data_IF_593164676811
#
_entry.id   IF_593164676811
#
_cell.length_a   1.000
_cell.length_b   1.000
_cell.length_c   1.000
_cell.angle_alpha   90.00
_cell.angle_beta   90.00
_cell.angle_gamma   90.00
#
_symmetry.space_group_name_H-M   'P 1'
#
loop_
_entity.id
_entity.type
_entity.pdbx_description
1 polymer ?
#
# COMPACT_ATOMS: atom_id res chain seq x y z
N UNK A 1 10.10 -16.70 -16.03
CA UNK A 1 11.06 -15.64 -15.65
C UNK A 1 10.25 -14.53 -16.59
N UNK A 2 9.54 -14.81 -17.50
CA UNK A 2 8.93 -13.49 -18.26
C UNK A 2 7.60 -12.75 -17.78
N UNK A 3 6.98 -13.76 -17.06
CA UNK A 3 5.12 -13.23 -16.28
C UNK A 3 5.40 -12.29 -14.92
N UNK A 4 7.06 -12.77 -14.06
CA UNK A 4 7.40 -11.67 -13.06
C UNK A 4 7.47 -10.69 -12.94
N UNK A 5 8.94 -10.41 -13.81
CA UNK A 5 9.34 -9.22 -14.48
C UNK A 5 7.85 -8.29 -15.74
N UNK A 6 6.71 -8.72 -15.66
CA UNK A 6 5.46 -8.02 -15.94
C UNK A 6 5.15 -7.78 -15.07
N UNK A 7 5.14 -8.06 -14.15
CA UNK A 7 4.22 -7.30 -12.54
C UNK A 7 4.96 -6.33 -12.35
N UNK A 8 5.92 -5.96 -12.54
CA UNK A 8 6.88 -4.45 -11.91
C UNK A 8 6.12 -3.42 -12.72
N UNK A 9 5.47 -3.69 -14.19
CA UNK A 9 5.01 -2.65 -14.61
C UNK A 9 3.40 -1.58 -14.52
N UNK A 10 2.84 -2.82 -13.94
CA UNK A 10 0.96 -2.68 -13.90
C UNK A 10 0.65 -3.14 -12.28
N UNK A 11 0.85 -2.49 -11.16
CA UNK A 11 -0.04 -2.06 -9.80
C UNK A 11 0.06 -3.56 -9.51
N UNK A 12 0.66 -3.49 -8.10
CA UNK A 12 0.56 -4.63 -7.23
C UNK A 12 -0.46 -5.68 -6.81
N UNK A 13 -2.09 -5.37 -6.83
CA UNK A 13 -3.40 -5.73 -7.24
C UNK A 13 -3.23 -6.53 -8.22
N UNK A 14 -2.75 -6.26 -9.44
CA UNK A 14 -2.68 -7.55 -10.90
C UNK A 14 -1.64 -8.16 -10.48
N UNK A 15 -0.57 -8.12 -10.01
CA UNK A 15 0.82 -9.26 -9.50
C UNK A 15 -0.11 -10.46 -8.74
N UNK A 16 -1.13 -9.97 -7.55
CA UNK A 16 -1.41 -10.91 -6.71
C UNK A 16 -2.43 -12.21 -7.51
N UNK A 17 -3.31 -11.88 -8.10
CA UNK A 17 -4.25 -12.71 -9.12
C UNK A 17 -3.48 -12.98 -10.02
N UNK A 18 -2.43 -12.81 -10.59
CA UNK A 18 -1.47 -13.65 -11.35
C UNK A 18 -0.47 -14.55 -10.82
N UNK A 19 0.07 -14.13 -9.70
CA UNK A 19 0.34 -15.32 -8.71
C UNK A 19 0.12 -16.72 -8.34
N UNK A 20 -1.63 -16.06 -7.92
CA UNK A 20 -2.27 -16.71 -7.64
C UNK A 20 -2.66 -18.16 -9.01
N UNK A 21 -2.73 -17.57 -10.17
CA UNK A 21 -2.59 -18.58 -11.43
C UNK A 21 -1.55 -19.38 -11.95
N UNK A 22 -0.03 -18.78 -11.49
CA UNK A 22 1.09 -19.23 -11.77
C UNK A 22 1.10 -20.33 -10.13
N UNK A 23 1.23 -20.41 -9.33
CA UNK A 23 1.47 -21.44 -8.30
C UNK A 23 0.79 -22.75 -8.69
N UNK A 24 0.80 -23.66 -8.98
CA UNK A 24 0.42 -24.98 -9.48
C UNK A 24 0.13 -25.19 -7.68
N UNK A 25 -0.86 -24.59 -6.68
CA UNK A 25 -0.91 -25.14 -5.77
C UNK A 25 -2.50 -24.75 -5.04
N UNK A 26 -2.71 -25.56 -4.17
CA UNK A 26 -4.71 -25.43 -3.13
C UNK A 26 -4.40 -25.23 -2.13
N UNK A 27 -5.88 -24.37 -1.52
CA UNK A 27 -5.45 -23.77 -0.43
C UNK A 27 -4.65 -22.68 -0.01
N UNK A 28 -4.72 -22.64 1.21
CA UNK A 28 -3.39 -21.63 2.08
C UNK A 28 -2.49 -22.28 2.06
N UNK A 29 -2.56 -23.56 3.62
CA UNK A 29 -1.54 -24.20 3.88
C UNK A 29 -1.36 -25.29 2.84
N UNK A 30 -2.50 -26.33 2.56
CA UNK A 30 -3.10 -27.39 2.16
C UNK A 30 -4.55 -27.47 1.72
N UNK A 31 -4.62 -28.69 0.63
CA UNK A 31 -5.71 -28.74 0.09
C UNK A 31 -6.70 -29.23 1.16
N UNK A 32 -6.68 -29.23 2.23
CA UNK A 32 -8.07 -29.81 3.42
C UNK A 32 -8.09 -28.51 4.13
N UNK A 33 -7.56 -27.17 3.70
CA UNK A 33 -8.40 -25.75 4.39
C UNK A 33 -9.63 -25.67 3.71
N UNK A 34 -9.72 -26.18 2.43
CA UNK A 34 -11.27 -26.57 2.10
C UNK A 34 -12.66 -27.21 3.05
N UNK A 35 -11.73 -28.07 3.55
CA UNK A 35 -12.67 -28.49 5.22
C UNK A 35 -13.56 -27.99 5.74
N UNK A 36 -12.87 -26.25 6.50
CA UNK A 36 -14.13 -25.67 7.27
C UNK A 36 -14.62 -24.43 6.54
N UNK A 37 -14.29 -24.63 5.40
CA UNK A 37 -14.86 -23.43 4.23
C UNK A 37 -16.31 -23.87 4.38
N UNK A 38 -17.58 -23.20 3.94
CA UNK A 38 -18.82 -23.40 4.22
C UNK A 38 -19.53 -24.12 3.15
N UNK A 39 -18.97 -23.89 1.89
CA UNK A 39 -19.39 -24.69 0.73
C UNK A 39 -18.82 -25.85 0.23
N UNK A 40 -17.10 -26.67 0.61
CA UNK A 40 -16.77 -27.24 0.37
C UNK A 40 -16.50 -28.65 1.69
N UNK A 41 -16.96 -27.87 2.68
CA UNK A 41 -16.98 -28.73 3.89
C UNK A 41 -17.64 -30.05 3.82
N UNK A 42 -17.46 -31.39 4.49
CA UNK A 42 -18.50 -32.83 4.21
C UNK A 42 -19.58 -32.69 4.65
N UNK A 43 -19.83 -31.37 5.33
CA UNK A 43 -21.45 -31.19 5.93
C UNK A 43 -22.46 -30.22 4.99
N UNK A 44 -21.65 -30.11 4.21
CA UNK A 44 -22.39 -29.20 3.27
C UNK A 44 -23.67 -29.84 2.55
N UNK A 45 -24.91 -29.15 2.23
CA UNK A 45 -25.53 -29.56 1.34
C UNK A 45 -25.29 -29.07 -0.22
N UNK A 46 -25.11 -30.38 -0.98
CA UNK A 46 -24.61 -29.90 -2.17
C UNK A 46 -23.79 -31.17 -3.40
N UNK A 47 -23.41 -31.10 -4.29
CA UNK A 47 -22.52 -31.70 -4.90
C UNK A 47 -21.19 -31.36 -5.05
N UNK A 48 -20.56 -30.20 -4.35
CA UNK A 48 -19.53 -29.31 -3.87
C UNK A 48 -18.55 -30.03 -2.89
N UNK A 49 -19.69 -30.42 -1.76
CA UNK A 49 -19.23 -31.20 -0.42
C UNK A 49 -18.22 -32.11 -0.60
N UNK A 50 -17.23 -32.02 0.64
CA UNK A 50 -15.87 -32.36 0.61
C UNK A 50 -14.96 -32.92 -0.61
N UNK A 51 -15.16 -31.21 -1.33
CA UNK A 51 -14.54 -31.17 -2.65
C UNK A 51 -13.48 -30.00 -2.76
N UNK A 52 -12.61 -29.47 -3.80
CA UNK A 52 -11.92 -28.45 -3.78
C UNK A 52 -12.24 -27.65 -5.14
N UNK A 53 -12.21 -26.14 -5.01
CA UNK A 53 -12.75 -25.53 -6.68
C UNK A 53 -11.61 -25.99 -7.85
N UNK A 54 -12.31 -26.05 -8.94
CA UNK A 54 -11.46 -26.56 -10.28
C UNK A 54 -10.35 -25.82 -10.11
N UNK A 55 -9.86 -24.94 -9.84
CA UNK A 55 -8.74 -24.07 -9.80
C UNK A 55 -7.22 -24.81 -8.91
N UNK A 56 -7.44 -25.61 -8.26
CA UNK A 56 -6.95 -26.46 -7.40
C UNK A 56 -6.54 -27.87 -8.32
N UNK A 57 -6.97 -28.13 -10.07
CA UNK A 57 -7.26 -28.99 -10.38
C UNK A 57 -5.76 -29.45 -11.40
N UNK A 58 -5.01 -30.05 -11.44
CA UNK A 58 -3.90 -30.48 -12.50
C UNK A 58 -4.38 -30.66 -14.17
N UNK A 59 -4.02 -29.65 -14.95
CA UNK A 59 -4.26 -29.59 -16.25
C UNK A 59 -2.97 -29.67 -16.78
N UNK A 60 -2.76 -31.06 -17.00
CA UNK A 60 -1.54 -31.62 -18.16
C UNK A 60 -1.61 -31.14 -19.35
N UNK A 61 -2.81 -30.80 -20.18
CA UNK A 61 -2.65 -29.97 -21.56
C UNK A 61 -3.16 -28.87 -21.52
N UNK A 62 -2.71 -27.61 -22.52
CA UNK A 62 -3.50 -26.40 -22.48
C UNK A 62 -4.45 -26.82 -22.72
N UNK A 63 -5.10 -27.24 -24.36
CA UNK A 63 -6.17 -27.66 -24.45
C UNK A 63 -6.88 -28.55 -23.98
N UNK A 64 -6.90 -29.12 -23.46
CA UNK A 64 -7.95 -30.12 -22.11
C UNK A 64 -8.54 -29.67 -21.35
N UNK A 65 -10.08 -30.07 -21.46
CA UNK A 65 -11.26 -29.70 -20.51
C UNK A 65 -10.81 -30.01 -19.57
N UNK A 66 -10.07 -29.36 -18.30
CA UNK A 66 -10.18 -29.76 -16.97
C UNK A 66 -11.95 -30.25 -16.46
N UNK A 67 -11.94 -31.48 -16.38
CA UNK A 67 -13.01 -32.00 -15.70
C UNK A 67 -13.22 -31.43 -14.97
N UNK A 68 -14.63 -30.89 -14.55
CA UNK A 68 -14.71 -29.99 -13.53
C UNK A 68 -15.38 -30.98 -12.28
N UNK A 69 -15.61 -32.27 -12.03
CA UNK A 69 -15.20 -33.03 -11.24
C UNK A 69 -13.94 -33.66 -10.46
N UNK A 70 -12.65 -32.98 -11.16
CA UNK A 70 -11.63 -33.55 -10.19
C UNK A 70 -11.64 -33.37 -9.27
N UNK A 71 -11.87 -32.41 -8.49
CA UNK A 71 -12.45 -31.82 -7.02
C UNK A 71 -13.31 -32.28 -6.15
N UNK A 72 -14.15 -33.29 -7.27
CA UNK A 72 -15.03 -34.26 -6.05
C UNK A 72 -14.78 -35.04 -5.06
N UNK A 73 -15.06 -34.57 -3.87
CA UNK A 73 -14.52 -35.75 -2.87
C UNK A 73 -13.54 -36.46 -2.50
N UNK A 74 -12.84 -35.24 -3.04
CA UNK A 74 -11.11 -35.30 -2.89
C UNK A 74 -10.42 -34.69 -1.13
N UNK A 75 -11.39 -34.35 -0.25
CA UNK A 75 -10.99 -34.49 0.84
C UNK A 75 -11.54 -36.24 1.64
N UNK A 76 -12.22 -36.42 1.44
CA UNK A 76 -12.36 -38.05 1.36
C UNK A 76 -11.34 -38.71 1.19
N UNK A 77 -10.53 -38.65 0.43
CA UNK A 77 -9.50 -39.55 -0.88
C UNK A 77 -7.98 -39.58 0.22
N UNK A 78 -7.22 -40.37 -0.09
CA UNK A 78 -5.82 -40.32 0.56
C UNK A 78 -4.75 -39.39 -0.33
N UNK A 79 -3.97 -38.88 0.26
CA UNK A 79 -3.40 -37.90 -0.23
C UNK A 79 -2.33 -38.83 -1.56
N UNK A 80 -1.90 -40.12 -1.83
CA UNK A 80 -0.88 -40.85 -2.74
C UNK A 80 -2.10 -40.78 -4.00
N UNK A 81 -3.60 -40.74 -4.09
CA UNK A 81 -3.76 -40.95 -5.27
C UNK A 81 -4.66 -39.52 -5.76
N UNK A 82 -4.08 -38.06 -5.18
CA UNK A 82 -4.73 -36.79 -5.64
C UNK A 82 -3.72 -36.25 -5.81
N UNK A 83 -2.10 -37.06 -6.42
CA UNK A 83 -1.43 -36.39 -6.37
C UNK A 83 -1.03 -35.74 -8.47
N UNK A 84 -1.73 -36.87 -9.00
CA UNK A 84 -1.60 -36.67 -10.29
C UNK A 84 -3.28 -36.00 -10.75
N UNK A 85 -3.98 -35.49 -10.10
CA UNK A 85 -5.45 -34.97 -9.99
C UNK A 85 -5.56 -33.32 -9.52
N UNK A 86 -4.92 -32.68 -8.25
CA UNK A 86 -5.09 -31.81 -7.61
C UNK A 86 -3.37 -31.38 -7.29
N UNK A 87 -3.32 -30.34 -7.17
CA UNK A 87 -2.02 -29.87 -6.78
C UNK A 87 -2.55 -29.97 -4.69
N UNK A 88 -1.87 -30.80 -4.43
CA UNK A 88 -2.05 -31.19 -3.05
C UNK A 88 -0.73 -29.79 -1.95
N UNK A 89 0.31 -29.03 -2.46
CA UNK A 89 0.51 -28.13 -1.91
C UNK A 89 -0.08 -26.68 -1.75
N UNK A 90 0.29 -25.94 -0.79
CA UNK A 90 -0.30 -25.24 -0.14
C UNK A 90 0.55 -23.89 -1.23
N UNK A 91 -0.23 -22.46 -1.17
CA UNK A 91 0.02 -21.41 -1.96
C UNK A 91 1.09 -20.67 -1.34
N UNK A 92 0.39 -20.65 -0.03
CA UNK A 92 2.12 -20.21 0.78
C UNK A 92 2.82 -20.87 0.70
N UNK A 93 3.01 -22.12 1.14
CA UNK A 93 4.40 -22.49 1.13
C UNK A 93 5.58 -22.65 -0.15
N UNK A 94 4.25 -22.59 -1.46
CA UNK A 94 5.18 -22.39 -2.65
C UNK A 94 5.99 -21.25 -3.22
N UNK A 95 4.82 -20.04 -2.38
CA UNK A 95 5.20 -18.63 -2.74
C UNK A 95 6.66 -18.58 -1.61
N UNK A 96 6.72 -19.05 -0.53
CA UNK A 96 7.86 -19.10 0.47
C UNK A 96 9.00 -19.79 -0.01
N UNK A 97 9.00 -20.18 -0.40
CA UNK A 97 10.49 -21.53 -1.21
C UNK A 97 10.46 -20.72 -2.42
N UNK A 98 9.39 -19.71 -3.32
CA UNK A 98 10.48 -19.17 -4.22
C UNK A 98 10.39 -17.92 -4.09
N UNK A 99 9.95 -17.50 -2.70
CA UNK A 99 10.88 -15.93 -2.35
C UNK A 99 12.35 -16.62 -1.83
N UNK A 100 12.45 -17.39 -1.02
CA UNK A 100 13.55 -18.06 -0.18
C UNK A 100 15.05 -17.97 -1.63
N UNK A 101 14.54 -18.65 -2.61
CA UNK A 101 15.12 -18.95 -3.54
C UNK A 101 15.63 -17.53 -4.46
N UNK A 102 14.54 -17.09 -4.70
CA UNK A 102 14.99 -15.50 -5.13
C UNK A 102 14.94 -14.34 -4.62
N UNK A 103 15.29 -14.25 -2.78
CA UNK A 103 15.86 -13.73 -2.09
C UNK A 103 16.20 -11.93 -2.58
N UNK A 104 17.35 -12.50 -3.40
CA UNK A 104 18.57 -11.28 -4.31
C UNK A 104 17.28 -10.28 -4.87
N UNK A 105 16.26 -11.35 -6.16
CA UNK A 105 15.32 -10.27 -6.55
C UNK A 105 14.21 -9.77 -6.07
N UNK A 106 13.70 -10.68 -4.80
CA UNK A 106 12.89 -9.81 -3.66
C UNK A 106 13.26 -8.22 -3.00
N UNK A 107 14.84 -8.58 -2.51
CA UNK A 107 15.87 -7.39 -1.62
C UNK A 107 15.47 -6.64 -2.64
N UNK A 108 16.13 -6.74 -4.04
CA UNK A 108 16.36 -5.42 -5.27
C UNK A 108 14.79 -4.86 -5.21
N UNK A 109 13.91 -5.27 -5.59
CA UNK A 109 12.35 -4.91 -5.30
C UNK A 109 11.77 -4.51 -4.51
N UNK A 110 12.27 -4.80 -3.08
CA UNK A 110 11.75 -4.33 -1.82
C UNK A 110 12.29 -2.93 -1.78
N UNK A 111 13.91 -2.99 -1.70
CA UNK A 111 14.94 -1.19 -1.93
C UNK A 111 14.49 -0.57 -3.39
N UNK A 112 13.66 -1.21 -4.31
CA UNK A 112 13.77 -0.12 -5.76
C UNK A 112 12.07 0.21 -4.80
N UNK A 113 11.43 0.28 -4.24
CA UNK A 113 9.98 0.72 -3.72
C UNK A 113 10.85 1.62 -2.56
N UNK A 114 11.21 1.11 -1.26
CA UNK A 114 11.56 1.81 -0.62
C UNK A 114 12.33 3.33 -0.42
N UNK A 115 12.99 3.06 -1.19
CA UNK A 115 14.46 4.03 -1.64
C UNK A 115 13.39 5.62 -2.47
N UNK A 116 12.56 5.47 -3.36
CA UNK A 116 11.81 6.84 -3.56
C UNK A 116 10.85 6.81 -3.02
N UNK A 117 10.31 5.99 -2.21
CA UNK A 117 9.37 6.56 -0.89
C UNK A 117 9.73 7.00 0.07
N UNK A 118 11.43 7.02 0.80
CA UNK A 118 11.75 7.78 1.77
C UNK A 118 12.25 9.11 1.03
N UNK A 119 13.27 9.04 -0.40
CA UNK A 119 13.39 10.34 -0.57
C UNK A 119 12.11 10.77 -0.89
N UNK A 120 10.95 10.80 -1.38
CA UNK A 120 9.57 11.48 -1.36
C UNK A 120 9.50 12.18 0.12
N UNK A 121 9.37 10.78 1.39
CA UNK A 121 9.01 11.74 2.28
C UNK A 121 10.40 12.93 2.94
N UNK A 122 11.74 12.60 1.89
CA UNK A 122 12.82 13.69 2.36
C UNK A 122 12.40 14.92 1.97
N UNK A 123 12.22 14.86 0.75
CA UNK A 123 11.82 16.14 -0.34
C UNK A 123 10.83 16.67 0.02
N UNK A 124 9.58 16.09 0.11
CA UNK A 124 8.06 16.61 0.75
C UNK A 124 8.68 17.41 2.24
N UNK A 125 9.38 16.63 2.84
CA UNK A 125 9.66 17.34 4.58
C UNK A 125 10.43 18.78 4.01
N UNK A 126 11.89 18.94 3.48
CA UNK A 126 12.16 19.44 3.18
C UNK A 126 11.49 20.66 2.20
N UNK A 127 10.73 20.66 1.27
CA UNK A 127 9.79 21.85 0.79
C UNK A 127 8.99 22.06 1.95
N UNK A 128 8.34 21.65 3.00
CA UNK A 128 7.72 21.82 3.87
C UNK A 128 8.50 23.47 4.78
N UNK A 129 9.67 22.54 5.03
CA UNK A 129 10.53 23.94 5.82
C UNK A 129 10.76 24.80 5.04
N UNK A 130 11.16 25.10 3.64
CA UNK A 130 11.49 26.15 2.50
C UNK A 130 10.22 26.66 3.01
N UNK A 131 9.20 26.82 2.92
CA UNK A 131 8.07 27.08 2.49
C UNK A 131 7.51 27.78 4.01
N UNK A 132 7.80 27.38 5.41
CA UNK A 132 7.81 27.95 6.54
C UNK A 132 8.69 28.71 6.68
N UNK A 133 9.89 28.96 5.90
CA UNK A 133 11.17 30.01 6.54
C UNK A 133 10.51 31.28 5.38
N UNK A 134 10.14 31.09 4.25
CA UNK A 134 9.67 31.88 3.38
C UNK A 134 8.59 32.93 3.85
N UNK A 135 7.27 31.85 4.25
CA UNK A 135 6.63 32.33 5.08
C UNK A 135 6.64 33.18 6.66
N UNK A 136 8.12 32.87 7.20
CA UNK A 136 8.20 33.59 8.36
C UNK A 136 8.63 34.96 8.15
N UNK A 137 9.73 34.72 6.53
CA UNK A 137 10.53 36.41 6.66
C UNK A 137 9.66 37.18 5.64
N UNK A 138 8.51 36.43 5.21
CA UNK A 138 7.15 37.64 4.99
C UNK A 138 6.58 38.53 6.02
N UNK A 139 6.05 37.61 7.31
CA UNK A 139 5.56 37.71 8.41
C UNK A 139 6.44 38.61 9.43
N UNK A 140 7.73 38.43 9.55
CA UNK A 140 9.12 39.24 9.93
C UNK A 140 8.83 41.21 9.34
N UNK A 141 8.60 40.81 7.94
CA UNK A 141 8.99 42.05 7.33
C UNK A 141 7.69 42.80 7.67
N UNK A 142 6.56 42.19 7.08
CA UNK A 142 5.39 42.48 7.46
C UNK A 142 4.89 43.31 8.86
N UNK A 143 5.44 42.77 9.71
CA UNK A 143 5.15 43.32 11.48
C UNK A 143 6.36 44.41 11.40
N UNK A 144 7.31 44.32 10.90
CA UNK A 144 8.02 45.78 11.12
C UNK A 144 7.55 46.50 10.90
N UNK A 145 7.26 46.47 8.89
CA UNK A 145 6.11 47.61 8.80
C UNK A 145 5.09 48.49 9.91
N UNK A 146 4.42 47.81 9.90
CA UNK A 146 3.28 47.59 10.54
C UNK A 146 3.80 48.05 12.11
N UNK A 147 4.61 48.02 12.80
CA UNK A 147 5.75 48.48 14.44
C UNK A 147 5.96 49.90 13.56
N UNK A 148 6.55 50.13 12.44
CA UNK A 148 7.26 51.56 12.17
C UNK A 148 5.81 52.27 11.72
N UNK A 149 5.00 52.18 11.34
CA UNK A 149 3.91 52.74 10.97
C UNK A 149 3.68 52.90 12.35
N UNK A 150 3.10 52.19 13.18
CA UNK A 150 2.38 52.36 14.39
C UNK A 150 3.17 53.70 15.05
N UNK A 151 4.67 53.40 15.51
CA UNK A 151 5.75 54.24 15.91
C UNK A 151 5.66 55.46 15.47
N UNK A 152 5.52 55.80 14.37
CA UNK A 152 5.09 57.18 13.37
C UNK A 152 3.82 57.88 14.01
N UNK A 153 2.84 56.93 13.71
CA UNK A 153 1.09 57.70 14.25
C UNK A 153 1.29 57.99 15.83
N UNK A 154 2.06 57.37 16.24
CA UNK A 154 2.34 57.79 17.97
C UNK A 154 2.78 58.65 18.36
N UNK A 155 4.25 58.62 17.10
CA UNK A 155 5.17 59.88 17.61
C UNK A 155 4.51 61.52 16.91
N UNK A 156 3.43 61.58 15.96
CA UNK A 156 2.91 62.90 15.11
C UNK A 156 1.76 63.13 16.37
N UNK A 157 1.44 61.87 16.82
CA UNK A 157 -0.05 61.91 17.82
C UNK A 157 0.83 62.88 19.32
N UNK A 158 1.59 62.59 19.43
CA UNK A 158 2.47 63.10 20.78
C UNK A 158 2.82 64.31 20.11
N UNK A 159 3.35 64.66 19.24
CA UNK A 159 4.37 66.02 18.69
C UNK A 159 2.82 66.92 18.17
N UNK A 160 1.52 66.35 17.78
CA UNK A 160 0.44 67.17 17.88
C UNK A 160 -0.32 67.89 18.62
N UNK A 161 0.30 66.76 19.92
CA UNK A 161 -0.40 66.84 21.18
C UNK A 161 0.27 68.22 21.73
N UNK A 162 1.65 68.10 22.45
CA UNK A 162 2.61 69.03 21.93
C UNK A 162 2.33 70.43 22.06
N UNK A 163 2.17 70.62 20.61
CA UNK A 163 1.92 72.04 19.87
C UNK A 163 0.71 72.09 20.01
N UNK A 164 -0.36 71.40 20.71
CA UNK A 164 -1.49 72.09 20.83
C UNK A 164 -1.62 72.66 21.99
N UNK A 165 -1.01 71.70 22.92
CA UNK A 165 -0.65 73.15 24.33
C UNK A 165 0.26 74.15 24.77
N UNK A 166 1.09 74.16 23.24
CA UNK A 166 2.46 75.35 23.12
C UNK A 166 1.32 76.80 22.56
N UNK A 167 -0.25 76.32 22.21
CA UNK A 167 -0.80 77.68 21.96
C UNK A 167 -1.50 78.40 23.12
N UNK A 168 -1.46 77.62 24.10
CA UNK A 168 -2.47 78.05 25.08
C UNK A 168 -1.64 80.06 25.45
N UNK A 169 -2.34 81.10 25.24
CA UNK A 169 -1.92 82.06 25.88
C UNK A 169 -1.63 82.12 27.36
N UNK A 170 -0.48 82.94 28.01
CA UNK A 170 -0.58 82.95 29.04
C UNK A 170 -0.80 84.37 29.61
N UNK A 171 -2.24 84.83 29.75
CA UNK A 171 -2.69 85.55 30.66
C UNK A 171 -3.12 85.44 31.56
N UNK A 172 -1.75 86.70 32.36
CA UNK A 172 -2.18 87.50 33.14
C UNK A 172 -0.81 88.62 33.23
#
# INVERSE_FOLDING_TARGET
>A
MDGFVSCSLISVDSCFERLVLQFKCCGGQEYKDWSVNMYHNCSAPGPLACGVPYTCCVTTKPNEVANTLCGYKVLEKERLDLLDVIHIRGCTDAFFIWLMDNYKTMAGLLLGILLPQFFGVIVSWLYITRVEDAISAFGHYTDGLLQSNATERATKKQGRVSKWFKCMPEID
#
